data_IF_785019835992
#
_entry.id   IF_785019835992
#
_cell.length_a   1.000
_cell.length_b   1.000
_cell.length_c   1.000
_cell.angle_alpha   90.00
_cell.angle_beta   90.00
_cell.angle_gamma   90.00
#
_symmetry.space_group_name_H-M   'P 1'
#
loop_
_entity.id
_entity.type
_entity.pdbx_description
1 polymer ?
#
# COMPACT_ATOMS: atom_id res chain seq x y z
N UNK A 1 26.90 4.43 -9.32
CA UNK A 1 26.56 5.13 -8.33
C UNK A 1 24.99 6.21 -8.75
N UNK A 2 24.83 6.95 -9.53
CA UNK A 2 24.33 7.93 -9.70
C UNK A 2 22.95 7.45 -10.90
N UNK A 3 23.00 5.72 -11.19
CA UNK A 3 21.39 5.79 -11.63
C UNK A 3 21.01 5.61 -10.74
N UNK A 4 21.31 4.68 -9.74
CA UNK A 4 20.15 4.71 -8.77
C UNK A 4 19.38 5.58 -7.61
N UNK A 5 19.91 6.73 -8.32
CA UNK A 5 19.22 7.75 -7.30
C UNK A 5 18.28 9.03 -8.34
N UNK A 6 18.49 8.56 -9.55
CA UNK A 6 17.51 9.27 -10.71
C UNK A 6 15.92 9.14 -10.58
N UNK A 7 15.13 9.88 -10.09
CA UNK A 7 14.01 9.47 -9.96
C UNK A 7 13.37 10.63 -10.58
N UNK A 8 12.33 10.32 -11.73
CA UNK A 8 11.57 11.33 -12.46
C UNK A 8 10.59 11.79 -11.86
N UNK A 9 9.79 12.89 -12.62
CA UNK A 9 8.98 13.19 -12.25
C UNK A 9 7.78 12.03 -12.72
N UNK A 10 7.60 11.75 -13.77
CA UNK A 10 6.61 10.10 -14.45
C UNK A 10 6.94 9.18 -13.32
N UNK A 11 8.07 8.98 -12.47
CA UNK A 11 7.52 7.55 -11.61
C UNK A 11 7.01 8.18 -10.38
N UNK A 12 6.99 9.58 -9.95
CA UNK A 12 6.51 10.52 -8.85
C UNK A 12 4.82 9.94 -9.23
N UNK A 13 4.32 10.85 -10.44
CA UNK A 13 3.40 10.85 -10.80
C UNK A 13 2.42 9.07 -10.52
N UNK A 14 2.89 8.42 -11.10
CA UNK A 14 3.15 7.10 -11.37
C UNK A 14 2.05 7.00 -9.84
N UNK A 15 3.38 6.94 -9.24
CA UNK A 15 3.31 6.28 -7.69
C UNK A 15 1.93 6.94 -7.06
N UNK A 16 1.83 8.46 -7.16
CA UNK A 16 0.75 9.36 -6.83
C UNK A 16 -0.45 8.60 -7.21
N UNK A 17 -0.55 8.17 -8.65
CA UNK A 17 -1.96 7.66 -8.99
C UNK A 17 -1.89 6.22 -8.73
N UNK A 18 -1.26 5.58 -8.43
CA UNK A 18 -1.38 4.03 -7.69
C UNK A 18 -1.40 4.36 -6.38
N UNK A 19 -0.92 5.07 -5.37
CA UNK A 19 -0.81 5.45 -3.87
C UNK A 19 -2.80 5.38 -3.61
N UNK A 20 -3.23 6.55 -4.38
CA UNK A 20 -4.43 6.63 -4.24
C UNK A 20 -5.48 6.44 -4.82
N UNK A 21 -5.06 5.95 -6.27
CA UNK A 21 -6.10 5.08 -6.95
C UNK A 21 -6.04 3.45 -5.86
N UNK A 22 -5.57 3.26 -5.15
CA UNK A 22 -5.52 1.75 -4.41
C UNK A 22 -6.38 2.41 -2.91
N UNK A 23 -6.27 3.53 -2.58
CA UNK A 23 -7.70 4.24 -1.64
C UNK A 23 -8.78 4.43 -1.94
N UNK A 24 -8.81 5.01 -3.25
CA UNK A 24 -9.56 5.63 -4.29
C UNK A 24 -10.71 3.99 -4.29
N UNK A 25 -10.24 2.34 -4.52
CA UNK A 25 -10.86 1.75 -4.85
C UNK A 25 -11.10 0.74 -3.76
N UNK A 26 -10.36 1.08 -2.21
CA UNK A 26 -11.01 0.26 -1.13
C UNK A 26 -12.24 1.11 -0.39
N UNK A 27 -12.03 2.62 -0.51
CA UNK A 27 -13.52 3.04 -0.59
C UNK A 27 -14.36 3.21 -0.97
N UNK A 28 -14.08 2.68 -2.12
CA UNK A 28 -15.44 2.36 -3.12
C UNK A 28 -16.37 1.33 -2.45
N UNK A 29 -15.39 0.12 -1.96
CA UNK A 29 -15.83 -1.26 -1.64
C UNK A 29 -16.35 -1.15 -0.40
N UNK A 30 -15.44 -0.71 1.23
CA UNK A 30 -15.60 -0.30 2.31
C UNK A 30 -17.42 0.09 2.36
N UNK A 31 -18.10 -0.40 3.60
CA UNK A 31 -19.38 0.14 4.03
C UNK A 31 -18.91 1.56 5.05
N UNK A 32 -19.24 2.34 4.73
CA UNK A 32 -19.00 3.62 5.66
C UNK A 32 -20.19 3.44 6.74
N UNK A 33 -20.89 3.57 6.34
CA UNK A 33 -22.38 4.14 7.02
C UNK A 33 -22.53 2.48 7.99
N UNK A 34 -22.04 1.29 8.02
CA UNK A 34 -22.26 0.64 8.95
C UNK A 34 -21.20 1.17 10.29
N UNK A 35 -20.06 1.82 9.81
CA UNK A 35 -19.13 2.61 10.94
C UNK A 35 -20.29 3.48 11.88
N UNK A 36 -20.91 4.10 11.03
CA UNK A 36 -22.00 5.35 11.37
C UNK A 36 -23.51 4.73 12.32
N UNK A 37 -23.77 3.01 12.02
CA UNK A 37 -24.85 2.62 13.03
C UNK A 37 -24.10 2.24 14.02
N UNK A 38 -22.70 1.66 14.77
CA UNK A 38 -22.02 1.83 15.93
C UNK A 38 -22.29 2.69 16.70
N UNK A 39 -22.90 1.91 18.14
CA UNK A 39 -22.70 3.19 19.30
C UNK A 39 -21.47 4.27 19.56
N UNK A 40 -21.98 5.17 19.51
CA UNK A 40 -20.86 6.55 20.14
C UNK A 40 -20.14 5.80 21.45
N UNK A 41 -21.04 5.42 22.02
CA UNK A 41 -20.77 4.96 23.66
C UNK A 41 -19.50 3.85 23.70
N UNK A 42 -19.50 3.18 22.40
CA UNK A 42 -18.17 2.17 22.65
C UNK A 42 -16.47 3.18 22.04
N UNK A 43 -17.09 4.13 21.66
CA UNK A 43 -15.75 4.68 20.70
C UNK A 43 -14.94 5.06 21.81
N UNK A 44 -13.31 4.73 21.57
CA UNK A 44 -12.44 5.52 22.52
C UNK A 44 -11.30 5.37 21.58
N UNK A 45 -11.60 7.07 21.79
CA UNK A 45 -10.65 7.61 20.78
C UNK A 45 -9.15 7.62 20.94
N UNK A 46 -8.32 7.76 20.26
CA UNK A 46 -7.12 7.51 20.00
C UNK A 46 -5.89 8.18 19.46
N UNK A 47 -4.50 8.63 19.89
CA UNK A 47 -3.94 9.27 19.20
C UNK A 47 -4.82 11.14 19.12
N UNK A 48 -4.44 11.64 17.63
CA UNK A 48 -4.93 12.82 17.62
C UNK A 48 -6.62 13.69 17.73
N UNK A 49 -7.30 11.98 17.20
CA UNK A 49 -8.80 12.02 17.32
C UNK A 49 -9.15 12.33 19.04
N UNK A 50 -8.70 11.80 20.14
CA UNK A 50 -8.56 12.64 21.35
C UNK A 50 -9.10 14.10 21.62
N UNK A 51 -8.27 14.92 20.56
CA UNK A 51 -8.51 16.59 20.58
C UNK A 51 -9.72 16.83 19.78
N UNK A 52 -10.76 16.05 19.45
CA UNK A 52 -11.80 16.27 18.75
C UNK A 52 -13.03 16.31 20.21
N UNK A 53 -14.02 17.00 20.28
CA UNK A 53 -14.72 17.15 21.26
C UNK A 53 -15.89 16.00 21.22
N UNK A 54 -16.73 15.58 22.16
CA UNK A 54 -17.44 14.33 21.79
C UNK A 54 -18.99 15.03 20.81
N UNK A 55 -19.13 15.85 20.91
CA UNK A 55 -20.13 17.04 20.07
C UNK A 55 -19.95 16.38 18.52
N UNK A 56 -18.52 16.35 18.37
CA UNK A 56 -18.21 16.33 17.12
C UNK A 56 -18.24 14.86 16.80
N UNK A 57 -18.48 13.65 17.33
CA UNK A 57 -18.46 12.53 17.17
C UNK A 57 -20.01 12.21 17.06
N UNK A 58 -20.94 12.59 17.81
CA UNK A 58 -22.56 12.32 17.40
C UNK A 58 -22.82 12.85 16.32
N UNK A 59 -22.19 13.87 15.55
CA UNK A 59 -22.69 14.53 14.52
C UNK A 59 -22.07 13.90 13.16
N UNK A 60 -20.98 13.18 13.26
CA UNK A 60 -20.32 12.80 12.08
C UNK A 60 -20.26 10.98 12.43
N UNK A 61 -20.80 10.52 13.27
CA UNK A 61 -21.14 9.41 13.37
C UNK A 61 -21.81 8.89 13.27
N UNK A 62 -22.83 9.02 12.41
CA UNK A 62 -23.75 8.74 11.81
C UNK A 62 -23.76 8.28 10.31
N UNK A 63 -25.11 7.36 9.64
CA UNK A 63 -25.20 6.95 8.42
C UNK A 63 -25.06 8.18 7.40
N UNK A 64 -25.60 9.44 7.67
CA UNK A 64 -25.72 10.40 6.94
C UNK A 64 -24.11 11.20 6.96
N UNK A 65 -23.44 11.35 8.32
CA UNK A 65 -22.01 12.12 8.48
C UNK A 65 -21.23 10.93 7.93
N UNK A 66 -21.15 9.29 7.77
CA UNK A 66 -20.46 8.63 7.28
C UNK A 66 -20.70 8.80 5.70
N UNK A 67 -21.94 9.08 4.77
CA UNK A 67 -22.31 9.14 3.68
C UNK A 67 -21.09 10.17 3.24
N UNK A 68 -21.24 11.23 3.93
CA UNK A 68 -20.85 13.00 3.26
C UNK A 68 -19.38 12.61 3.39
N UNK A 69 -18.46 11.95 4.63
CA UNK A 69 -16.99 11.48 4.91
C UNK A 69 -16.86 10.62 3.34
N UNK A 70 -18.00 9.60 3.15
CA UNK A 70 -17.11 9.14 2.32
C UNK A 70 -17.55 9.33 0.59
N UNK A 71 -18.08 10.14 0.40
CA UNK A 71 -18.52 11.42 -0.68
C UNK A 71 -17.15 12.14 -1.04
N UNK A 72 -16.57 12.99 0.25
CA UNK A 72 -15.80 13.91 0.09
C UNK A 72 -14.41 12.75 -0.25
N UNK A 73 -13.85 11.71 0.44
CA UNK A 73 -12.90 10.63 0.14
C UNK A 73 -12.95 10.24 -1.53
N UNK A 74 -14.07 10.04 -1.59
CA UNK A 74 -14.39 9.15 -2.94
C UNK A 74 -13.51 10.47 -4.28
N UNK A 75 -14.31 11.77 -3.89
CA UNK A 75 -14.06 12.82 -4.72
C UNK A 75 -12.35 13.12 -4.72
N UNK A 76 -11.75 13.32 -3.60
CA UNK A 76 -10.55 14.00 -3.28
C UNK A 76 -9.48 12.77 -3.62
N UNK A 77 -9.71 11.44 -3.53
CA UNK A 77 -8.69 10.75 -3.87
C UNK A 77 -9.28 10.17 -5.28
N UNK A 78 -10.16 10.21 -6.32
CA UNK A 78 -10.37 10.46 -7.87
C UNK A 78 -9.64 11.75 -8.06
N UNK A 79 -9.74 12.90 -7.55
CA UNK A 79 -8.65 13.92 -8.05
C UNK A 79 -7.18 14.20 -7.96
N UNK A 80 -6.80 13.32 -6.79
CA UNK A 80 -5.44 12.97 -6.46
C UNK A 80 -5.06 11.65 -7.70
N UNK A 81 -6.04 10.72 -8.06
CA UNK A 81 -5.50 9.96 -8.71
C UNK A 81 -5.08 10.39 -10.34
N UNK A 82 -6.11 11.27 -10.41
CA UNK A 82 -5.99 11.56 -12.00
C UNK A 82 -5.42 12.84 -12.47
N UNK A 83 -4.42 13.54 -10.73
CA UNK A 83 -3.92 14.81 -10.82
C UNK A 83 -4.69 15.95 -11.19
N UNK A 84 -5.84 16.37 -10.82
CA UNK A 84 -6.22 17.30 -10.77
C UNK A 84 -6.23 18.07 -9.51
N UNK A 85 -5.97 19.32 -9.32
CA UNK A 85 -5.31 20.41 -8.22
C UNK A 85 -4.60 19.12 -7.57
N UNK A 86 -3.50 19.15 -7.87
CA UNK A 86 -2.48 17.46 -7.37
C UNK A 86 -2.53 17.96 -5.95
N UNK A 87 -1.89 19.70 -6.01
CA UNK A 87 -1.13 19.78 -4.31
C UNK A 87 -2.50 20.27 -3.27
N UNK A 88 -3.80 20.51 -3.36
CA UNK A 88 -4.83 20.40 -3.16
C UNK A 88 -5.29 18.90 -2.84
N UNK A 89 -5.36 18.27 -3.39
CA UNK A 89 -6.79 17.52 -3.34
C UNK A 89 -5.72 16.25 -2.83
N UNK A 90 -4.00 15.81 -2.69
CA UNK A 90 -3.16 15.18 -2.12
C UNK A 90 -3.38 15.36 -0.65
N UNK A 91 -3.38 16.48 -0.50
CA UNK A 91 -3.36 16.75 0.92
C UNK A 91 -4.72 16.62 1.64
N UNK A 92 -6.09 16.74 0.71
CA UNK A 92 -7.31 16.82 1.45
C UNK A 92 -7.18 15.33 1.15
N UNK A 93 -7.14 14.47 0.64
CA UNK A 93 -7.03 12.83 0.83
C UNK A 93 -6.55 12.52 1.82
N UNK A 94 -5.12 12.84 2.21
CA UNK A 94 -4.36 12.99 2.80
C UNK A 94 -5.03 12.80 4.71
N UNK A 95 -5.86 13.95 4.88
CA UNK A 95 -6.27 14.73 6.17
C UNK A 95 -7.49 13.73 6.07
N UNK A 96 -8.28 13.34 5.42
CA UNK A 96 -9.65 12.31 5.23
C UNK A 96 -9.55 10.72 5.28
N UNK A 97 -8.54 10.89 4.99
CA UNK A 97 -8.09 9.19 5.06
C UNK A 97 -7.66 8.97 6.32
N UNK A 98 -6.46 9.35 6.77
CA UNK A 98 -5.84 9.79 8.37
C UNK A 98 -7.33 10.03 9.45
N UNK A 99 -8.16 10.89 9.27
CA UNK A 99 -9.68 10.89 9.79
C UNK A 99 -10.26 9.89 9.68
N UNK A 100 -10.46 9.40 8.59
CA UNK A 100 -11.09 7.80 8.96
C UNK A 100 -10.58 6.63 9.24
N UNK A 101 -9.43 6.44 9.15
CA UNK A 101 -8.48 5.53 10.13
C UNK A 101 -8.00 5.93 11.90
N UNK A 102 -8.25 6.97 12.07
CA UNK A 102 -8.49 7.68 12.90
C UNK A 102 -9.74 7.32 14.10
N UNK A 103 -10.52 7.12 13.45
CA UNK A 103 -12.69 6.55 13.45
C UNK A 103 -12.15 5.25 13.78
N UNK A 104 -11.67 4.54 12.44
CA UNK A 104 -11.78 3.10 12.62
C UNK A 104 -10.89 2.39 13.78
N UNK A 105 -9.90 2.98 14.33
CA UNK A 105 -8.80 2.76 15.20
C UNK A 105 -9.53 3.24 16.52
N UNK A 106 -10.26 4.01 16.72
CA UNK A 106 -11.19 4.43 18.06
C UNK A 106 -12.24 3.21 18.46
N UNK A 107 -12.79 2.57 17.22
CA UNK A 107 -13.36 1.37 17.34
C UNK A 107 -12.73 0.22 17.85
N UNK A 108 -10.90 0.24 18.15
CA UNK A 108 -10.69 -0.82 18.46
C UNK A 108 -10.23 -1.59 16.98
N UNK A 109 -10.65 -1.37 16.46
CA UNK A 109 -9.84 -2.34 14.84
C UNK A 109 -8.51 -1.24 14.69
N UNK A 110 -7.72 -2.20 14.68
CA UNK A 110 -6.47 -2.09 14.00
C UNK A 110 -6.12 -2.80 13.26
N UNK A 111 -5.95 -2.63 12.24
CA UNK A 111 -5.07 -2.87 10.51
C UNK A 111 -4.23 -2.26 10.49
N UNK A 112 -2.84 -2.90 10.55
CA UNK A 112 -1.89 -2.23 10.18
C UNK A 112 -1.61 -2.33 8.82
N UNK A 113 -1.79 -3.26 7.62
CA UNK A 113 -1.65 -3.32 6.46
C UNK A 113 -1.55 -2.03 5.43
N UNK A 114 -2.50 -1.19 5.78
CA UNK A 114 -2.92 -0.07 5.50
C UNK A 114 -1.92 1.28 5.71
N UNK A 115 -1.26 0.85 6.90
CA UNK A 115 -0.20 1.68 7.20
C UNK A 115 0.40 2.52 6.58
N UNK A 116 1.10 1.34 5.14
CA UNK A 116 2.56 1.65 4.54
C UNK A 116 1.99 2.92 3.34
N UNK A 117 0.70 2.58 3.16
CA UNK A 117 0.30 3.01 1.90
C UNK A 117 -0.03 4.25 2.85
N UNK A 118 -0.54 4.78 3.64
CA UNK A 118 -0.68 5.80 4.47
C UNK A 118 0.62 6.68 4.85
N UNK A 119 1.63 6.00 4.95
CA UNK A 119 2.96 7.10 4.74
C UNK A 119 3.49 7.78 3.83
N UNK A 120 2.96 6.85 2.37
CA UNK A 120 3.05 7.14 1.27
C UNK A 120 2.34 8.66 0.99
N UNK A 121 1.05 8.59 1.03
CA UNK A 121 0.11 9.48 1.32
C UNK A 121 1.14 10.85 2.09
N UNK A 122 1.48 10.68 2.82
CA UNK A 122 2.48 11.60 3.54
C UNK A 122 3.29 11.94 2.76
N UNK A 123 4.30 11.04 2.33
CA UNK A 123 5.15 11.51 1.29
C UNK A 123 4.53 12.35 0.47
N UNK A 124 3.64 11.93 -0.79
CA UNK A 124 2.87 12.32 -1.81
C UNK A 124 2.47 13.81 -1.63
N UNK A 125 2.08 14.11 -0.43
CA UNK A 125 1.18 15.36 -0.44
C UNK A 125 2.18 16.70 -0.06
N UNK A 126 3.53 16.45 0.05
CA UNK A 126 4.50 17.03 0.19
C UNK A 126 5.62 17.79 -0.90
N UNK A 127 5.32 16.65 -1.72
CA UNK A 127 6.34 16.72 -3.09
C UNK A 127 5.53 16.70 -4.51
N UNK A 128 6.13 17.13 -5.29
CA UNK A 128 5.24 17.80 -6.36
C UNK A 128 5.51 16.76 -7.74
N UNK A 129 4.47 15.55 -6.86
CA UNK A 129 4.12 14.23 -8.02
C UNK A 129 2.83 14.78 -8.71
N UNK A 130 2.55 16.20 -9.25
CA UNK A 130 1.80 16.40 -10.07
C UNK A 130 2.60 16.78 -11.30
N UNK A 131 3.77 16.92 -11.62
CA UNK A 131 4.57 17.68 -12.21
C UNK A 131 4.55 16.86 -13.57
N UNK A 132 4.23 15.47 -13.82
CA UNK A 132 3.96 14.62 -14.83
C UNK A 132 2.72 13.58 -14.37
N UNK A 133 2.08 12.98 -15.80
CA UNK A 133 1.30 11.99 -15.35
C UNK A 133 0.42 12.54 -14.33
N UNK A 134 -0.39 13.84 -14.95
CA UNK A 134 -1.81 14.11 -14.31
C UNK A 134 -2.27 15.42 -15.56
N UNK A 135 -3.69 15.31 -15.14
CA UNK A 135 -4.56 16.20 -15.36
C UNK A 135 -3.79 18.04 -15.25
N UNK A 136 -3.22 18.13 -14.22
CA UNK A 136 -2.60 19.27 -14.15
C UNK A 136 -1.58 19.61 -14.89
N UNK A 137 -1.11 18.60 -14.92
CA UNK A 137 0.53 18.66 -16.46
C UNK A 137 -0.26 18.88 -17.81
N UNK A 138 -0.95 17.91 -18.00
CA UNK A 138 -1.48 18.27 -19.14
C UNK A 138 -2.67 19.98 -20.14
N UNK A 139 -3.07 20.55 -18.75
CA UNK A 139 -4.08 21.37 -19.09
C UNK A 139 -3.26 22.62 -19.08
N UNK A 140 -2.31 22.74 -18.10
CA UNK A 140 -1.13 23.97 -18.31
C UNK A 140 0.10 23.85 -18.85
N UNK A 141 -0.18 22.84 -19.65
CA UNK A 141 1.39 22.63 -20.52
C UNK A 141 2.60 23.01 -20.22
N UNK A 142 2.83 22.32 -19.17
CA UNK A 142 3.99 22.37 -18.07
C UNK A 142 5.14 21.41 -18.96
N UNK A 143 6.38 22.19 -19.11
CA UNK A 143 7.64 21.07 -19.89
C UNK A 143 7.64 20.44 -19.04
N UNK A 144 8.51 19.28 -19.65
CA UNK A 144 8.72 17.96 -18.78
C UNK A 144 10.08 18.16 -18.14
N UNK A 145 10.11 18.19 -16.77
CA UNK A 145 11.31 18.96 -15.87
C UNK A 145 12.16 17.54 -15.98
N UNK A 146 13.00 17.98 -16.11
CA UNK A 146 14.85 16.94 -15.87
C UNK A 146 14.91 16.22 -14.75
N UNK A 147 15.01 14.79 -14.24
CA UNK A 147 15.57 14.12 -13.14
C UNK A 147 15.94 15.69 -12.34
N UNK A 148 15.58 15.19 -11.42
CA UNK A 148 15.64 16.16 -10.22
C UNK A 148 15.78 15.32 -9.03
N UNK A 149 16.53 15.60 -7.65
CA UNK A 149 16.88 15.68 -6.54
C UNK A 149 15.29 15.50 -5.95
N UNK A 150 14.62 16.67 -6.26
CA UNK A 150 12.88 16.23 -5.83
C UNK A 150 11.99 15.76 -6.06
N UNK A 151 12.57 14.82 -7.09
CA UNK A 151 11.90 13.55 -7.32
C UNK A 151 12.37 12.13 -7.22
N UNK A 152 13.81 11.91 -6.89
CA UNK A 152 14.57 10.85 -6.72
C UNK A 152 14.46 10.74 -5.25
N UNK A 153 14.48 11.77 -4.06
CA UNK A 153 14.26 11.65 -2.91
C UNK A 153 12.93 11.36 -2.26
N UNK A 154 12.09 11.49 -3.11
CA UNK A 154 10.56 11.03 -2.59
C UNK A 154 10.20 9.22 -2.91
N UNK A 155 10.51 9.23 -3.56
CA UNK A 155 10.43 7.60 -4.30
C UNK A 155 11.64 6.55 -3.55
N UNK A 156 13.23 7.02 -3.31
CA UNK A 156 13.88 6.39 -2.65
C UNK A 156 13.04 6.44 -1.29
N UNK A 157 12.74 7.41 -0.31
CA UNK A 157 12.08 7.27 1.10
C UNK A 157 10.88 6.39 0.77
N UNK A 158 9.85 6.27 0.00
CA UNK A 158 8.69 5.30 0.21
C UNK A 158 9.46 4.35 -0.31
N UNK A 159 10.35 4.19 -0.82
CA UNK A 159 11.20 2.08 -1.06
C UNK A 159 11.62 2.07 0.51
N UNK A 160 12.46 2.97 0.59
CA UNK A 160 12.95 2.86 2.38
C UNK A 160 11.83 2.23 3.89
N UNK A 161 11.05 3.07 3.50
CA UNK A 161 9.65 2.70 4.03
C UNK A 161 8.93 1.53 4.24
N UNK A 162 9.03 1.00 2.73
CA UNK A 162 8.72 -0.70 2.60
C UNK A 162 9.63 -1.57 2.59
N UNK A 163 10.78 -1.37 2.63
CA UNK A 163 12.11 -2.19 3.20
C UNK A 163 12.05 -2.02 4.59
N UNK A 164 11.96 -1.30 5.42
CA UNK A 164 11.47 -1.13 6.48
C UNK A 164 10.46 -2.04 7.26
N UNK A 165 9.32 -1.72 6.58
CA UNK A 165 8.11 -2.48 6.74
C UNK A 165 8.68 -4.43 7.08
N UNK A 166 9.40 -4.67 6.04
CA UNK A 166 9.84 -6.13 5.87
C UNK A 166 10.69 -6.47 6.78
N UNK A 167 11.55 -5.56 6.92
CA UNK A 167 12.93 -5.69 7.62
C UNK A 167 12.73 -5.28 9.28
N UNK A 168 11.65 -4.94 9.58
CA UNK A 168 11.20 -4.64 10.99
C UNK A 168 10.31 -6.08 11.92
N UNK A 169 9.69 -6.84 10.53
CA UNK A 169 8.72 -7.56 10.96
C UNK A 169 9.58 -8.90 10.89
N UNK A 170 10.86 -9.32 10.35
CA UNK A 170 11.73 -10.12 10.73
C UNK A 170 12.59 -9.79 12.12
N UNK A 171 12.73 -8.84 12.52
CA UNK A 171 13.17 -8.44 13.56
C UNK A 171 12.64 -8.62 14.54
N UNK A 172 11.45 -7.82 14.95
CA UNK A 172 10.44 -8.84 16.14
C UNK A 172 9.75 -10.06 15.86
N UNK A 173 9.73 -11.13 14.83
CA UNK A 173 9.37 -12.38 14.91
C UNK A 173 10.87 -12.87 15.58
N UNK A 174 12.35 -12.31 15.65
CA UNK A 174 13.19 -13.10 15.96
C UNK A 174 13.33 -12.09 17.37
N UNK A 175 13.03 -11.70 17.47
CA UNK A 175 12.96 -10.66 18.93
C UNK A 175 12.17 -11.51 20.26
N UNK A 176 10.70 -11.89 19.59
CA UNK A 176 9.47 -11.94 20.35
C UNK A 176 9.48 -13.69 20.45
N UNK A 177 10.33 -14.07 19.14
CA UNK A 177 10.11 -15.62 19.34
C UNK A 177 11.61 -16.41 19.05
N UNK A 178 12.32 -15.71 19.07
CA UNK A 178 13.87 -16.16 18.23
C UNK A 178 13.29 -17.57 17.91
N UNK A 179 14.60 -18.35 17.58
CA UNK A 179 14.57 -19.44 16.31
C UNK A 179 13.12 -20.34 16.72
N UNK A 180 12.56 -20.45 17.73
CA UNK A 180 11.09 -20.96 17.94
C UNK A 180 10.03 -20.66 16.81
N UNK A 181 10.69 -19.26 16.20
CA UNK A 181 9.34 -18.86 15.10
C UNK A 181 9.73 -20.10 14.08
N UNK A 182 10.62 -20.50 13.59
CA UNK A 182 10.96 -21.87 12.33
C UNK A 182 10.39 -22.82 13.37
N UNK A 183 9.55 -23.15 13.57
CA UNK A 183 8.77 -24.20 14.69
C UNK A 183 7.69 -24.74 13.21
N UNK A 184 8.01 -26.24 12.82
CA UNK A 184 6.63 -26.29 11.73
C UNK A 184 5.31 -26.23 12.00
N UNK A 185 4.81 -25.67 13.47
CA UNK A 185 3.42 -25.64 13.85
C UNK A 185 3.28 -24.04 13.26
N UNK A 186 4.36 -22.97 13.62
CA UNK A 186 4.25 -21.71 13.16
C UNK A 186 3.13 -21.44 12.12
N UNK A 187 3.37 -21.70 10.73
CA UNK A 187 2.93 -21.22 10.12
C UNK A 187 1.20 -22.23 9.94
N UNK A 188 0.83 -23.43 9.83
CA UNK A 188 -0.13 -23.86 10.76
C UNK A 188 -1.37 -23.34 11.13
N UNK A 189 -0.72 -22.78 12.60
CA UNK A 189 -1.32 -22.07 13.63
C UNK A 189 -2.12 -21.22 13.62
N UNK A 190 -0.51 -19.51 12.22
CA UNK A 190 -1.22 -18.59 11.89
C UNK A 190 -2.12 -19.03 10.68
N UNK A 191 -2.43 -19.62 9.99
CA UNK A 191 -3.09 -19.91 9.17
C UNK A 191 -4.42 -20.47 9.88
N UNK A 192 -4.81 -21.27 10.57
CA UNK A 192 -5.96 -21.97 10.90
C UNK A 192 -6.37 -20.88 11.76
N UNK A 193 -5.62 -20.25 12.62
CA UNK A 193 -6.18 -19.06 13.10
C UNK A 193 -6.99 -17.98 12.50
N UNK A 194 -6.51 -17.33 11.36
CA UNK A 194 -6.78 -16.21 10.64
C UNK A 194 -7.99 -16.71 9.84
N UNK A 195 -8.17 -18.25 9.45
CA UNK A 195 -9.03 -18.43 8.68
C UNK A 195 -10.42 -18.76 9.58
N UNK A 196 -10.07 -19.41 11.03
CA UNK A 196 -11.18 -18.73 11.57
C UNK A 196 -12.02 -17.64 12.31
N UNK A 197 -10.93 -16.97 12.38
CA UNK A 197 -11.50 -15.02 12.21
C UNK A 197 -12.42 -14.99 11.23
N UNK A 198 -12.19 -15.85 9.95
CA UNK A 198 -13.51 -15.45 8.66
C UNK A 198 -14.54 -16.47 8.77
N UNK A 199 -15.04 -16.80 9.52
CA UNK A 199 -15.95 -17.82 9.60
C UNK A 199 -17.40 -17.68 8.84
N UNK A 200 -17.47 -16.59 8.19
CA UNK A 200 -18.48 -16.57 7.10
C UNK A 200 -17.78 -17.01 5.92
N UNK A 201 -16.66 -16.91 5.22
CA UNK A 201 -16.06 -17.56 3.77
C UNK A 201 -15.48 -19.35 4.60
N UNK A 202 -16.34 -20.11 4.23
CA UNK A 202 -16.17 -22.11 4.31
C UNK A 202 -15.64 -22.23 3.28
N UNK A 203 -14.91 -21.37 2.21
CA UNK A 203 -14.30 -21.75 0.63
C UNK A 203 -13.03 -22.16 0.90
N UNK A 204 -12.52 -20.88 2.06
CA UNK A 204 -10.77 -21.31 2.48
C UNK A 204 -10.69 -22.26 3.25
N UNK A 205 -10.20 -23.36 2.97
CA UNK A 205 -9.99 -24.81 3.56
C UNK A 205 -8.40 -25.21 3.67
N UNK A 206 -7.71 -24.22 2.93
CA UNK A 206 -6.12 -24.54 2.22
C UNK A 206 -5.68 -24.63 3.78
N UNK A 207 -5.71 -23.67 4.71
CA UNK A 207 -5.09 -23.67 5.89
C UNK A 207 -4.88 -25.04 6.81
N UNK A 208 -6.59 -25.70 6.58
CA UNK A 208 -6.14 -27.15 7.25
C UNK A 208 -5.50 -28.56 6.58
N UNK A 209 -4.66 -28.30 5.81
CA UNK A 209 -3.90 -29.10 4.58
C UNK A 209 -2.70 -28.36 5.08
N UNK A 210 -2.24 -27.73 5.89
CA UNK A 210 -0.64 -27.10 6.12
C UNK A 210 0.09 -28.50 7.18
N UNK A 211 -1.11 -28.39 8.04
CA UNK A 211 -0.52 -29.65 9.33
C UNK A 211 0.08 -31.28 8.56
N UNK A 212 -0.49 -31.20 7.36
CA UNK A 212 -0.22 -32.68 6.91
C UNK A 212 1.31 -32.36 6.20
N UNK A 213 1.66 -31.31 5.84
CA UNK A 213 3.31 -31.00 5.32
C UNK A 213 4.22 -30.54 5.97
N UNK A 214 4.19 -30.58 7.54
CA UNK A 214 4.69 -29.98 8.57
C UNK A 214 6.18 -29.56 8.57
N UNK A 215 6.81 -30.68 7.56
CA UNK A 215 8.53 -30.82 7.71
C UNK A 215 8.59 -29.56 6.74
N UNK A 216 8.11 -29.46 5.79
CA UNK A 216 8.34 -28.73 4.54
C UNK A 216 8.51 -27.32 5.09
N UNK A 217 7.41 -26.78 5.72
CA UNK A 217 6.85 -25.57 6.69
C UNK A 217 8.07 -25.15 6.99
N UNK A 218 8.83 -25.57 7.81
CA UNK A 218 9.64 -25.08 8.78
C UNK A 218 10.85 -24.20 7.63
N UNK A 219 10.77 -25.01 7.19
CA UNK A 219 11.95 -24.51 5.03
C UNK A 219 11.45 -23.02 5.00
N UNK A 220 9.72 -23.36 4.92
CA UNK A 220 9.23 -22.10 4.04
C UNK A 220 9.41 -20.85 5.08
N UNK A 221 8.83 -21.35 6.08
CA UNK A 221 8.75 -20.08 7.30
C UNK A 221 10.67 -19.51 7.32
N UNK A 222 11.48 -20.15 7.64
CA UNK A 222 12.85 -19.71 7.40
C UNK A 222 13.14 -18.80 5.77
N UNK A 223 12.71 -19.56 4.74
CA UNK A 223 12.98 -18.55 3.54
C UNK A 223 12.06 -17.12 3.56
N UNK A 224 10.67 -17.20 4.73
CA UNK A 224 10.04 -16.13 4.60
C UNK A 224 10.66 -14.94 5.50
N UNK A 225 11.28 -15.69 6.28
CA UNK A 225 12.28 -14.44 7.43
C UNK A 225 13.40 -14.09 6.86
N UNK A 226 14.30 -15.02 5.90
CA UNK A 226 15.28 -14.50 5.23
C UNK A 226 14.89 -13.77 3.87
N UNK A 227 13.92 -13.62 3.44
CA UNK A 227 13.24 -12.85 2.39
C UNK A 227 13.31 -11.26 2.88
N UNK A 228 13.01 -11.23 3.98
CA UNK A 228 11.97 -10.14 5.14
C UNK A 228 13.02 -9.83 5.20
N UNK A 229 14.54 -10.01 5.57
CA UNK A 229 15.94 -9.56 5.91
C UNK A 229 16.50 -8.89 4.63
N UNK A 230 16.62 -9.81 3.90
CA UNK A 230 17.33 -9.49 2.30
C UNK A 230 16.55 -7.70 2.12
N UNK A 231 15.06 -8.01 2.66
CA UNK A 231 14.30 -7.04 1.64
C UNK A 231 14.94 -5.54 1.06
N UNK A 232 16.02 -4.97 2.24
CA UNK A 232 16.10 -3.77 2.09
C UNK A 232 17.53 -4.03 0.85
N UNK A 233 17.83 -5.09 0.45
CA UNK A 233 18.59 -5.10 -0.67
C UNK A 233 18.11 -4.79 -2.39
N UNK A 234 17.01 -4.62 -1.82
CA UNK A 234 15.96 -4.63 -3.20
C UNK A 234 16.05 -2.67 -3.51
N UNK A 235 16.27 -1.93 -2.86
CA UNK A 235 16.93 -0.70 -3.09
C UNK A 235 18.44 -0.49 -3.96
N UNK A 236 19.59 -1.27 -3.48
CA UNK A 236 20.62 -0.58 -3.60
C UNK A 236 21.18 -2.45 -4.87
N UNK A 237 20.30 -3.30 -4.88
CA UNK A 237 20.54 -4.17 -5.71
C UNK A 237 19.94 -4.81 -7.21
N UNK A 238 20.14 -4.16 -8.36
CA UNK A 238 18.85 -4.16 -8.77
C UNK A 238 18.27 -5.43 -9.70
N UNK A 239 19.42 -6.38 -9.79
CA UNK A 239 18.83 -8.21 -10.10
C UNK A 239 18.10 -8.70 -8.57
N UNK A 240 18.53 -8.92 -7.36
CA UNK A 240 18.11 -8.79 -6.58
C UNK A 240 16.47 -8.26 -6.17
N UNK A 241 16.30 -7.15 -6.24
CA UNK A 241 15.35 -6.08 -6.71
C UNK A 241 13.86 -7.19 -7.00
N UNK A 242 14.06 -7.71 -8.29
CA UNK A 242 13.08 -8.77 -8.85
C UNK A 242 12.91 -9.83 -8.62
N UNK A 243 13.67 -10.65 -8.13
CA UNK A 243 13.92 -11.73 -7.44
C UNK A 243 13.44 -11.53 -5.71
N UNK A 244 13.19 -10.78 -5.18
CA UNK A 244 12.76 -10.36 -3.53
C UNK A 244 11.10 -9.29 -3.57
N UNK A 245 10.74 -8.87 -5.02
CA UNK A 245 9.48 -8.25 -5.25
C UNK A 245 9.09 -9.32 -5.86
N UNK A 246 9.49 -10.54 -6.65
CA UNK A 246 8.33 -11.64 -7.74
C UNK A 246 8.21 -12.77 -5.94
N UNK A 247 9.37 -12.51 -5.04
CA UNK A 247 9.02 -13.57 -3.65
C UNK A 247 8.08 -12.89 -3.06
N UNK A 248 8.07 -11.57 -2.84
CA UNK A 248 7.21 -11.02 -2.10
C UNK A 248 5.57 -11.00 -3.13
N UNK A 249 5.45 -10.83 -4.27
CA UNK A 249 3.87 -11.38 -4.59
C UNK A 249 3.76 -12.74 -4.41
N UNK A 250 4.21 -13.72 -4.44
CA UNK A 250 4.22 -15.40 -4.36
C UNK A 250 3.91 -15.24 -2.28
N UNK A 251 4.26 -14.31 -1.73
CA UNK A 251 4.36 -14.70 -0.07
C UNK A 251 2.90 -14.11 0.02
N UNK A 252 2.72 -12.58 -0.31
CA UNK A 252 1.09 -12.35 -0.53
C UNK A 252 -0.29 -13.01 -1.05
N UNK A 253 0.21 -13.80 -2.27
CA UNK A 253 -0.89 -14.79 -2.90
C UNK A 253 -1.23 -15.84 -1.78
N UNK A 254 0.20 -15.93 -1.45
CA UNK A 254 -0.05 -17.15 -0.43
C UNK A 254 -0.54 -16.70 1.13
N UNK A 255 -0.33 -15.79 1.56
CA UNK A 255 -0.81 -15.31 2.61
C UNK A 255 -2.58 -15.57 2.27
N UNK A 256 -3.14 -14.76 1.58
CA UNK A 256 -4.43 -14.92 0.79
C UNK A 256 -4.98 -16.20 1.03
N UNK A 257 -4.36 -16.86 -0.17
CA UNK A 257 -5.03 -18.38 -0.07
C UNK A 257 -4.64 -19.57 1.01
N UNK A 258 -4.24 -19.01 2.13
CA UNK A 258 -3.71 -19.53 3.25
C UNK A 258 -4.43 -19.19 4.14
N UNK A 259 -4.26 -17.90 4.66
CA UNK A 259 -4.93 -17.05 5.77
C UNK A 259 -5.84 -16.52 5.55
N UNK A 260 -6.22 -16.23 4.48
CA UNK A 260 -7.77 -15.26 3.50
C UNK A 260 -7.34 -13.96 4.01
N UNK A 261 -6.09 -13.53 4.10
CA UNK A 261 -5.56 -11.98 4.56
C UNK A 261 -4.93 -11.68 2.98
N UNK A 262 -5.81 -10.59 2.70
CA UNK A 262 -5.41 -9.60 1.35
C UNK A 262 -4.64 -8.55 2.16
N UNK A 263 -3.67 -8.37 1.04
CA UNK A 263 -2.81 -7.12 1.13
C UNK A 263 -2.83 -6.28 -0.15
N UNK A 264 -3.31 -5.49 -0.66
CA UNK A 264 -4.09 -5.03 -1.71
C UNK A 264 -2.83 -3.72 -1.54
N UNK A 265 -3.23 -3.19 -0.78
CA UNK A 265 -2.09 -1.80 -0.60
C UNK A 265 -0.40 -2.37 -0.64
N UNK A 266 0.28 -3.37 -0.18
CA UNK A 266 1.40 -3.73 -0.50
C UNK A 266 2.16 -4.39 -1.93
N UNK A 267 0.62 -5.25 -2.76
CA UNK A 267 1.16 -5.28 -3.55
C UNK A 267 1.21 -4.13 -4.80
N UNK A 268 0.16 -3.05 -4.77
CA UNK A 268 0.42 -1.71 -5.21
C UNK A 268 1.22 -1.01 -5.19
N UNK A 269 2.12 -1.35 -3.67
CA UNK A 269 3.16 -0.46 -3.45
C UNK A 269 4.50 -1.05 -4.11
N UNK A 270 4.48 -2.14 -4.58
CA UNK A 270 5.89 -3.10 -5.40
C UNK A 270 5.76 -2.29 -6.45
N UNK A 271 5.19 -1.06 -6.80
CA UNK A 271 5.39 -0.92 -8.62
C UNK A 271 6.17 1.03 -7.83
N UNK A 272 6.29 1.09 -7.07
CA UNK A 272 7.54 2.31 -6.55
C UNK A 272 9.07 1.56 -7.20
N UNK A 273 8.92 0.22 -7.15
CA UNK A 273 10.15 -0.28 -7.86
C UNK A 273 10.32 -0.39 -9.38
N UNK A 274 9.60 0.08 -9.97
CA UNK A 274 9.74 -0.04 -10.94
C UNK A 274 10.21 1.45 -12.03
N UNK A 275 11.49 0.89 -12.86
CA UNK A 275 11.63 2.24 -13.73
C UNK A 275 11.13 2.75 -14.99
N UNK A 276 9.57 3.43 -14.27
CA UNK A 276 9.04 4.13 -15.39
C UNK A 276 9.41 4.59 -16.66
N UNK A 277 10.52 5.57 -16.62
CA UNK A 277 10.97 6.14 -17.56
C UNK A 277 11.47 5.41 -18.41
N UNK A 278 12.41 4.11 -17.99
CA UNK A 278 12.60 3.11 -18.65
C UNK A 278 11.65 2.37 -19.47
N UNK A 279 10.67 2.32 -18.86
CA UNK A 279 9.34 1.28 -19.52
C UNK A 279 8.53 2.31 -20.41
N UNK A 280 8.70 3.25 -20.37
CA UNK A 280 7.84 4.77 -21.02
C UNK A 280 8.70 4.65 -22.49
N UNK A 281 10.24 4.59 -22.54
CA UNK A 281 11.16 4.87 -23.56
C UNK A 281 10.79 3.39 -24.66
N UNK A 282 10.89 2.48 -23.73
CA UNK A 282 10.62 0.84 -24.36
C UNK A 282 9.36 0.70 -25.05
N UNK A 283 8.12 1.47 -24.67
CA UNK A 283 7.15 0.91 -25.37
C UNK A 283 7.29 2.17 -26.78
N UNK A 284 7.52 3.43 -26.42
CA UNK A 284 7.89 4.40 -27.72
C UNK A 284 8.37 3.81 -28.51
N UNK A 285 9.36 3.44 -27.99
CA UNK A 285 10.61 2.62 -29.33
C UNK A 285 10.05 1.44 -30.63
N UNK A 286 9.03 0.80 -29.11
CA UNK A 286 7.95 -0.25 -30.19
C UNK A 286 6.95 0.17 -31.24
N UNK A 287 6.43 1.42 -30.84
CA UNK A 287 5.44 1.99 -31.80
C UNK A 287 5.98 2.06 -32.63
N UNK A 288 7.20 2.74 -32.94
CA UNK A 288 7.98 3.37 -34.18
C UNK A 288 8.24 2.07 -35.11
N UNK A 289 8.78 1.12 -34.19
CA UNK A 289 9.29 0.10 -35.28
C UNK A 289 7.56 -0.31 -35.89
N UNK A 290 7.15 -0.76 -35.28
CA UNK A 290 5.45 -1.55 -35.81
C UNK A 290 5.06 -0.13 -36.88
N UNK A 291 4.93 1.20 -36.54
CA UNK A 291 4.55 1.90 -37.49
C UNK A 291 5.45 1.65 -39.19
N UNK A 292 7.01 1.81 -39.08
CA UNK A 292 7.46 1.11 -40.10
C UNK A 292 7.76 0.19 -41.06
N UNK A 293 7.30 -0.85 -40.49
CA UNK A 293 6.66 -2.17 -40.78
C UNK A 293 5.39 -2.55 -41.39
N UNK A 294 4.19 -1.36 -40.90
CA UNK A 294 2.89 -1.41 -41.52
C UNK A 294 3.26 -0.39 -42.64
N UNK A 295 4.10 0.33 -43.22
CA UNK A 295 4.37 1.08 -44.42
C UNK A 295 5.66 0.68 -45.23
N UNK A 296 5.96 0.04 -45.05
CA UNK A 296 7.09 -0.99 -45.87
C UNK A 296 6.49 -2.53 -46.71
#
# INVERSE_FOLDING_TARGET
MNRLLSGSALGLGVARSFVHGTFLVGTVVTSFQALGQLPVTILRPTGLMKLLPWSFYDRVLTPSGMTVLKCAMLLSLLFSTIGYFTSLSTKLSLLLVIFYQGLVRSFGHYNHDEMLAVYYLVVLAFVPCGDAFSLDHWTRRKRVQQPSVAYTYPILLMQLLMAWVYFSSALVKLRVAGLKYLSADTLPVLAIYHSLDNLHDTSFRLAFWLPQVRGFLTFVVGLVLVWELLFPLAIFWRRARWWLLGFGILFHVATLLFMNIFFPYQLAMYLIFVDWDRLARWLNQREVISEAQTFG
#
